data_IF_326096394632
#
_entry.id   IF_326096394632
#
_cell.length_a   1.000
_cell.length_b   1.000
_cell.length_c   1.000
_cell.angle_alpha   90.00
_cell.angle_beta   90.00
_cell.angle_gamma   90.00
#
_symmetry.space_group_name_H-M   'P 1'
#
loop_
_entity.id
_entity.type
_entity.pdbx_description
1 polymer ?
#
# COMPACT_ATOMS: atom_id res chain seq x y z
N UNK A 1 18.99 -3.59 -30.60
CA UNK A 1 19.13 -3.07 -29.70
C UNK A 1 18.41 -2.43 -29.62
N UNK A 2 18.40 -1.07 -30.62
CA UNK A 2 17.07 -0.24 -30.88
C UNK A 2 15.89 -0.88 -30.55
N UNK A 3 15.36 -1.87 -31.33
CA UNK A 3 13.71 -2.13 -30.65
C UNK A 3 13.61 -3.33 -29.67
N UNK A 4 14.18 -3.11 -28.66
CA UNK A 4 14.25 -4.10 -26.87
C UNK A 4 14.36 -2.67 -26.24
N UNK A 5 15.29 -1.03 -26.87
CA UNK A 5 15.12 -0.02 -25.66
C UNK A 5 13.88 -0.03 -26.08
N UNK A 6 13.16 0.39 -27.55
CA UNK A 6 11.32 0.92 -27.65
C UNK A 6 10.16 0.38 -27.16
N UNK A 7 10.85 -1.18 -27.02
CA UNK A 7 10.00 -1.89 -26.14
C UNK A 7 9.65 -1.71 -24.77
N UNK A 8 11.31 -1.52 -24.44
CA UNK A 8 11.32 -0.92 -22.95
C UNK A 8 10.07 -0.35 -22.14
N UNK A 9 10.64 1.69 -23.44
CA UNK A 9 10.18 2.22 -23.27
C UNK A 9 8.35 2.58 -23.66
N UNK A 10 7.96 1.54 -24.27
CA UNK A 10 6.86 1.11 -24.39
C UNK A 10 5.86 0.59 -23.29
N UNK A 11 6.71 -0.66 -22.52
CA UNK A 11 6.21 -0.89 -21.35
C UNK A 11 6.21 0.27 -20.13
N UNK A 12 7.41 1.01 -19.83
CA UNK A 12 7.07 2.05 -19.50
C UNK A 12 6.09 2.66 -18.69
N UNK A 13 5.80 3.58 -20.14
CA UNK A 13 4.94 4.38 -20.39
C UNK A 13 3.25 4.02 -20.09
N UNK A 14 3.49 2.43 -20.70
CA UNK A 14 1.90 1.55 -20.19
C UNK A 14 1.63 1.75 -18.72
N UNK A 15 2.60 2.03 -17.95
CA UNK A 15 2.56 1.86 -16.10
C UNK A 15 1.79 3.16 -16.04
N UNK A 16 2.01 3.95 -16.88
CA UNK A 16 0.87 5.66 -16.62
C UNK A 16 0.03 5.93 -17.02
N UNK A 17 -0.54 5.13 -18.05
CA UNK A 17 -1.79 4.92 -18.57
C UNK A 17 -3.23 4.74 -17.82
N UNK A 18 -3.38 4.14 -16.98
CA UNK A 18 -4.33 3.50 -16.22
C UNK A 18 -4.62 4.75 -15.33
N UNK A 19 -5.70 5.27 -14.95
CA UNK A 19 -6.65 5.69 -14.18
C UNK A 19 -6.12 5.45 -12.33
N UNK A 20 -5.69 6.02 -11.65
CA UNK A 20 -5.50 5.45 -10.51
C UNK A 20 -6.74 5.99 -9.79
N UNK A 21 -7.74 5.06 -9.75
CA UNK A 21 -8.56 4.57 -8.39
C UNK A 21 -7.99 5.14 -7.13
N UNK A 22 -8.95 5.82 -6.15
CA UNK A 22 -8.71 5.71 -4.85
C UNK A 22 -9.74 5.16 -3.75
N UNK A 23 -9.96 4.19 -3.64
CA UNK A 23 -11.08 3.14 -3.01
C UNK A 23 -10.74 3.38 -1.39
N UNK A 24 -11.98 4.06 -0.64
CA UNK A 24 -11.15 3.17 0.75
C UNK A 24 -10.45 2.02 0.98
N UNK A 25 -9.83 1.53 1.34
CA UNK A 25 -9.67 0.19 1.43
C UNK A 25 -9.85 -0.65 2.80
N UNK A 26 -10.68 -0.25 3.56
CA UNK A 26 -11.61 -0.99 5.11
C UNK A 26 -12.87 -0.50 4.87
N UNK A 27 -13.66 -1.43 4.53
CA UNK A 27 -15.36 -1.08 4.39
C UNK A 27 -15.79 0.17 5.78
N UNK A 28 -16.31 1.09 5.39
CA UNK A 28 -17.04 2.05 6.38
C UNK A 28 -15.55 2.91 7.32
N UNK A 29 -14.42 2.56 6.71
CA UNK A 29 -13.85 3.86 7.43
C UNK A 29 -13.73 5.13 6.70
N UNK A 30 -13.48 6.17 7.14
CA UNK A 30 -12.98 7.15 7.55
C UNK A 30 -11.70 7.83 7.84
N UNK A 31 -11.26 8.89 7.72
CA UNK A 31 -10.35 9.83 7.74
C UNK A 31 -9.89 9.81 9.53
N UNK A 32 -10.79 9.47 9.84
CA UNK A 32 -11.41 9.08 11.89
C UNK A 32 -10.66 8.29 12.42
N UNK A 33 -10.49 6.70 11.14
CA UNK A 33 -9.70 5.65 11.47
C UNK A 33 -8.06 5.51 11.80
N UNK A 34 -7.58 6.29 11.20
CA UNK A 34 -6.45 6.32 11.15
C UNK A 34 -5.55 7.71 12.26
N UNK A 35 -4.04 7.88 12.45
CA UNK A 35 -3.73 8.95 12.63
C UNK A 35 -2.91 9.53 11.57
N UNK A 36 -3.55 10.91 11.08
CA UNK A 36 -2.63 11.34 9.82
C UNK A 36 -1.10 11.66 10.09
N UNK A 37 -0.69 11.44 11.67
CA UNK A 37 1.03 11.87 11.69
C UNK A 37 1.59 10.59 11.60
N UNK A 38 0.96 9.79 11.59
CA UNK A 38 1.72 8.33 11.52
C UNK A 38 2.20 7.77 10.37
N UNK A 39 2.13 7.96 9.09
CA UNK A 39 3.38 7.99 7.88
C UNK A 39 4.85 8.43 8.03
N UNK A 40 5.63 7.79 7.98
CA UNK A 40 6.82 8.39 8.55
C UNK A 40 7.17 8.64 10.09
N UNK A 41 6.48 8.09 10.76
CA UNK A 41 6.58 8.48 12.31
C UNK A 41 7.97 7.51 12.50
N UNK A 42 9.15 8.09 13.37
CA UNK A 42 9.97 7.52 13.70
C UNK A 42 10.07 7.93 15.36
N UNK A 43 10.72 6.69 16.38
CA UNK A 43 10.72 5.22 15.95
C UNK A 43 9.59 4.61 16.26
N UNK A 44 9.95 3.55 14.86
CA UNK A 44 8.47 2.24 14.61
C UNK A 44 9.11 0.98 14.67
N UNK A 45 9.39 0.33 15.71
CA UNK A 45 9.24 -1.66 16.10
C UNK A 45 10.79 -1.38 15.04
N UNK A 46 10.66 -2.70 15.08
CA UNK A 46 12.16 -3.60 13.84
C UNK A 46 12.18 -2.94 12.20
N UNK A 47 10.82 -1.75 11.77
CA UNK A 47 10.97 -1.00 10.87
C UNK A 47 11.82 -0.19 10.95
N UNK A 48 11.99 0.67 12.27
CA UNK A 48 12.74 2.09 12.18
C UNK A 48 11.80 2.99 11.45
N UNK A 49 11.24 3.23 10.66
CA UNK A 49 9.97 4.08 10.43
C UNK A 49 8.88 3.44 9.80
N UNK A 50 7.33 4.36 10.47
CA UNK A 50 6.50 3.76 10.04
C UNK A 50 5.82 4.00 8.42
N UNK A 51 6.25 2.91 7.34
CA UNK A 51 5.83 3.30 6.11
C UNK A 51 4.65 3.15 5.43
N UNK A 52 3.80 3.10 6.00
CA UNK A 52 1.97 3.37 5.80
C UNK A 52 1.24 4.14 6.77
N UNK A 53 0.17 3.67 6.85
CA UNK A 53 -0.88 4.06 7.99
C UNK A 53 -1.61 2.87 8.29
N UNK A 54 -1.65 2.69 9.40
CA UNK A 54 -2.74 1.82 10.45
C UNK A 54 -4.31 2.45 10.15
N UNK A 55 -5.14 1.58 9.73
CA UNK A 55 -6.62 2.05 9.30
C UNK A 55 -7.20 0.86 10.23
N UNK A 56 -7.61 1.45 11.61
CA UNK A 56 -8.40 0.69 12.50
C UNK A 56 -9.82 0.22 12.12
N UNK A 57 -10.60 -1.32 12.53
CA UNK A 57 -11.73 -1.27 11.95
C UNK A 57 -11.67 -2.94 13.05
N UNK A 58 -13.02 -3.13 12.83
CA UNK A 58 -13.47 -4.76 13.47
C UNK A 58 -12.82 -5.58 12.86
N UNK A 59 -12.36 -6.82 13.60
CA UNK A 59 -11.77 -8.25 13.14
C UNK A 59 -12.70 -8.52 12.33
N UNK A 60 -12.23 -9.06 10.79
CA UNK A 60 -13.04 -9.47 9.68
C UNK A 60 -14.47 -7.87 8.94
N UNK A 61 -13.70 -7.23 9.42
CA UNK A 61 -14.11 -6.04 8.37
C UNK A 61 -13.17 -6.27 6.63
N UNK A 62 -14.45 -5.90 6.07
CA UNK A 62 -13.73 -6.31 5.16
C UNK A 62 -12.95 -5.10 3.99
N UNK A 63 -11.82 -5.28 3.18
CA UNK A 63 -10.55 -4.69 2.84
C UNK A 63 -10.92 -4.87 1.43
N UNK A 64 -10.52 -4.17 0.32
CA UNK A 64 -11.03 -3.77 -0.64
C UNK A 64 -9.72 -3.18 -1.24
N UNK A 65 -9.29 -3.73 -2.47
CA UNK A 65 -8.60 -3.24 -3.46
C UNK A 65 -8.96 -1.26 -3.38
N UNK A 66 -7.38 -0.71 -3.64
CA UNK A 66 -7.85 0.71 -3.47
C UNK A 66 -7.97 1.27 -5.32
N UNK A 67 -7.01 0.20 -5.35
CA UNK A 67 -6.98 0.78 -7.49
C UNK A 67 -7.06 -0.55 -8.04
N UNK A 68 -6.97 -0.58 -9.01
CA UNK A 68 -7.15 -1.08 -10.83
C UNK A 68 -5.59 -2.00 -9.84
N UNK A 69 -5.23 -3.13 -10.17
CA UNK A 69 -3.63 -3.45 -10.25
C UNK A 69 -3.87 -5.06 -10.34
N UNK A 70 -2.43 -5.94 -10.37
CA UNK A 70 -2.16 -7.06 -10.15
C UNK A 70 -1.94 -7.55 -9.33
N UNK A 71 -1.81 -8.66 -8.32
CA UNK A 71 -1.67 -8.96 -7.52
C UNK A 71 -0.35 -9.35 -7.49
N UNK A 72 0.76 -9.16 -6.92
CA UNK A 72 2.28 -9.99 -7.19
C UNK A 72 2.50 -11.08 -6.41
N UNK A 73 1.74 -10.86 -4.64
CA UNK A 73 1.90 -11.68 -3.95
C UNK A 73 0.53 -11.88 -2.84
N UNK A 74 0.38 -12.90 -2.18
CA UNK A 74 -0.90 -13.18 -1.22
C UNK A 74 -0.49 -13.98 -0.79
N UNK A 75 -0.66 -14.24 0.55
CA UNK A 75 -0.49 -15.00 1.84
C UNK A 75 0.40 -14.68 2.85
N UNK A 76 0.96 -15.64 3.69
CA UNK A 76 1.58 -15.23 4.75
C UNK A 76 3.39 -14.74 4.84
N UNK A 77 3.70 -13.36 4.98
CA UNK A 77 4.71 -12.76 4.85
C UNK A 77 5.68 -12.04 5.68
N UNK A 78 6.14 -12.82 7.21
CA UNK A 78 7.12 -12.14 8.10
C UNK A 78 6.22 -11.50 8.84
N UNK A 79 6.77 -10.49 8.99
CA UNK A 79 6.19 -9.26 10.28
C UNK A 79 4.73 -8.72 10.27
N UNK A 80 4.49 -8.61 8.32
CA UNK A 80 3.38 -8.44 7.94
C UNK A 80 2.19 -9.72 8.11
N UNK A 81 2.58 -10.69 8.49
CA UNK A 81 1.30 -11.48 8.35
C UNK A 81 0.92 -12.07 7.36
N UNK A 82 -0.56 -12.14 7.57
CA UNK A 82 -0.99 -12.47 5.63
C UNK A 82 -1.37 -11.08 5.38
N UNK A 83 -1.10 -10.95 4.22
CA UNK A 83 -1.01 -10.18 3.06
C UNK A 83 -1.13 -9.95 1.88
N UNK A 84 -1.65 -8.65 0.85
CA UNK A 84 -1.67 -8.86 -0.35
C UNK A 84 -0.67 -7.67 -0.66
N UNK A 85 -0.14 -8.30 -1.79
CA UNK A 85 1.30 -6.92 -2.17
C UNK A 85 0.80 -6.61 -3.78
N UNK A 86 0.36 -5.77 -4.66
CA UNK A 86 -0.11 -5.70 -5.46
C UNK A 86 0.45 -4.63 -6.34
N UNK A 87 0.68 -4.49 -7.65
CA UNK A 87 1.05 -3.42 -8.81
C UNK A 87 0.06 -2.75 -9.59
N UNK A 88 -0.53 -1.65 -9.11
CA UNK A 88 -0.95 -0.41 -9.61
C UNK A 88 -0.88 0.05 -10.58
N UNK A 89 -1.66 0.76 -10.78
CA UNK A 89 -0.98 2.54 -12.02
C UNK A 89 -0.05 3.10 -11.40
N UNK A 90 0.53 4.03 -12.42
CA UNK A 90 1.74 5.02 -12.30
C UNK A 90 2.91 3.57 -11.33
N UNK A 91 3.09 2.54 -12.10
CA UNK A 91 4.47 1.63 -10.88
C UNK A 91 4.27 1.91 -9.57
N UNK A 92 2.87 1.90 -8.99
CA UNK A 92 2.47 2.02 -7.65
C UNK A 92 2.45 0.66 -6.85
N UNK A 93 3.20 -0.11 -5.59
CA UNK A 93 2.78 -0.71 -5.15
C UNK A 93 2.22 -0.38 -4.23
N UNK A 94 1.09 -1.39 -3.83
CA UNK A 94 -0.22 -1.48 -3.06
C UNK A 94 -0.13 -2.39 -2.24
N UNK A 95 0.53 -2.31 -0.55
CA UNK A 95 0.71 -3.09 0.65
C UNK A 95 -0.32 -3.42 1.26
N UNK A 96 -1.11 -4.23 1.70
CA UNK A 96 -1.78 -4.50 2.74
C UNK A 96 -1.51 -5.65 3.06
N UNK A 97 -1.46 -5.54 4.94
CA UNK A 97 -1.01 -6.03 5.99
C UNK A 97 -1.52 -6.78 7.13
N UNK A 98 -1.70 -7.63 8.05
CA UNK A 98 -2.34 -8.16 9.31
C UNK A 98 -3.72 -8.67 9.00
N UNK A 99 -4.05 -9.43 7.71
CA UNK A 99 -5.08 -9.56 7.56
C UNK A 99 -5.29 -10.54 8.20
N UNK A 100 -6.72 -11.03 7.78
CA UNK A 100 -6.96 -11.94 8.97
C UNK A 100 -7.79 -13.13 7.90
N UNK A 101 -8.17 -13.11 6.46
CA UNK A 101 -8.45 -13.62 5.35
C UNK A 101 -7.59 -13.06 4.06
N UNK A 102 -7.38 -13.92 3.39
CA UNK A 102 -6.84 -13.39 1.97
C UNK A 102 -7.71 -13.86 0.85
N UNK A 103 -8.77 -13.13 0.20
CA UNK A 103 -9.18 -13.50 -1.34
C UNK A 103 -8.95 -13.64 -2.18
N UNK A 104 -7.79 -13.52 -2.88
CA UNK A 104 -6.84 -13.11 -3.74
C UNK A 104 -6.08 -14.09 -4.22
N UNK A 105 -5.84 -14.53 -4.93
CA UNK A 105 -4.53 -15.01 -5.70
C UNK A 105 -3.16 -14.56 -6.41
N UNK A 106 -1.98 -14.65 -6.30
CA UNK A 106 -0.83 -13.87 -6.93
C UNK A 106 -1.06 -14.34 -8.50
N UNK A 107 -0.71 -13.19 -9.63
CA UNK A 107 -0.85 -13.13 -10.68
C UNK A 107 -2.22 -13.14 -11.48
N UNK A 108 -3.41 -12.62 -10.74
CA UNK A 108 -4.85 -12.12 -11.00
C UNK A 108 -4.69 -10.90 -11.08
N UNK A 109 -5.69 -9.83 -11.79
CA UNK A 109 -6.08 -8.84 -11.75
C UNK A 109 -7.24 -8.43 -11.07
N UNK A 110 -7.24 -7.28 -9.75
CA UNK A 110 -8.21 -7.17 -9.40
C UNK A 110 -8.80 -5.62 -9.87
N UNK A 111 -9.95 -5.53 -9.85
CA UNK A 111 -10.32 -4.17 -10.00
C UNK A 111 -10.39 -3.64 -9.07
N UNK A 112 -10.40 -2.22 -8.73
CA UNK A 112 -10.68 -0.97 -7.35
C UNK A 112 -12.08 -1.15 -7.05
N UNK A 113 -11.92 -1.64 -5.50
CA UNK A 113 -13.10 -1.68 -4.63
C UNK A 113 -13.88 -3.63 -4.64
N UNK A 114 -12.79 -3.85 -5.43
CA UNK A 114 -13.12 -5.95 -5.26
C UNK A 114 -12.54 -6.21 -3.51
N UNK A 115 -12.93 -7.39 -3.03
CA UNK A 115 -12.94 -7.52 -2.02
C UNK A 115 -11.64 -8.09 -2.09
N UNK A 116 -10.24 -8.10 -1.54
CA UNK A 116 -9.44 -8.69 -1.32
C UNK A 116 -9.08 -9.49 0.01
N UNK A 117 -9.80 -9.03 0.84
CA UNK A 117 -9.66 -10.33 2.47
C UNK A 117 -10.33 -9.38 3.20
N UNK A 118 -9.97 -9.42 4.27
CA UNK A 118 -10.69 -8.66 5.61
C UNK A 118 -9.86 -8.23 6.48
N UNK A 119 -9.93 -7.54 7.78
CA UNK A 119 -9.06 -6.84 9.07
C UNK A 119 -8.78 -7.56 9.84
N UNK A 120 -7.40 -8.01 10.34
CA UNK A 120 -6.88 -8.73 11.03
C UNK A 120 -5.89 -8.33 11.82
N UNK A 121 -5.41 -8.88 12.91
CA UNK A 121 -4.07 -9.30 13.52
C UNK A 121 -3.32 -10.33 13.67
N UNK A 122 -2.93 -10.31 12.16
CA UNK A 122 -1.78 -11.37 11.74
C UNK A 122 -0.21 -10.85 11.56
N UNK A 123 0.21 -11.26 12.07
CA UNK A 123 1.63 -11.36 11.94
C UNK A 123 2.25 -10.30 13.44
N UNK A 124 2.71 -9.41 13.00
CA UNK A 124 3.39 -8.40 14.26
C UNK A 124 2.05 -7.50 14.92
N UNK A 125 1.06 -8.02 14.55
CA UNK A 125 -0.11 -7.07 15.46
C UNK A 125 -0.92 -8.18 16.19
N UNK A 126 -0.38 -9.26 16.30
CA UNK A 126 -1.09 -10.21 17.29
C UNK A 126 -0.80 -9.80 18.65
N UNK A 127 -2.41 -9.85 18.87
CA UNK A 127 -2.33 -8.84 20.22
C UNK A 127 -2.67 -7.58 20.41
N UNK A 128 -2.82 -7.05 19.29
CA UNK A 128 -3.30 -5.33 19.56
C UNK A 128 -4.45 -5.26 18.26
N UNK A 129 -4.98 -4.29 18.83
CA UNK A 129 -6.18 -3.64 17.97
C UNK A 129 -6.05 -3.66 16.63
N UNK A 130 -7.25 -4.79 16.05
CA UNK A 130 -7.30 -4.88 14.99
C UNK A 130 -7.34 -3.96 13.75
N UNK A 131 -6.47 -3.73 12.72
CA UNK A 131 -6.18 -2.78 11.77
C UNK A 131 -5.77 -3.25 10.41
N UNK A 132 -5.83 -2.69 9.39
CA UNK A 132 -5.02 -2.80 8.27
C UNK A 132 -4.19 -2.12 8.13
N UNK A 133 -2.54 -2.33 8.07
CA UNK A 133 -1.39 -2.00 7.77
C UNK A 133 -1.57 -1.71 6.07
N UNK A 134 -1.71 -0.36 6.00
CA UNK A 134 -1.40 0.08 4.49
C UNK A 134 -0.69 0.79 3.98
N UNK A 135 0.11 0.31 2.86
CA UNK A 135 1.38 1.18 2.52
C UNK A 135 1.62 1.55 1.03
N UNK A 136 1.74 2.16 0.76
CA UNK A 136 1.94 2.73 -1.10
C UNK A 136 3.52 3.08 -1.79
N UNK A 137 4.06 2.24 -2.11
CA UNK A 137 5.49 2.25 -2.87
C UNK A 137 5.67 2.99 -4.13
N UNK A 138 5.96 3.78 -4.52
CA UNK A 138 6.84 3.86 -5.94
C UNK A 138 7.62 3.07 -6.68
N UNK A 139 7.86 2.78 -7.57
CA UNK A 139 9.07 2.04 -8.52
C UNK A 139 9.95 2.97 -8.47
N UNK A 140 10.01 4.61 -8.70
CA UNK A 140 10.13 5.24 -9.03
C UNK A 140 10.54 6.50 -7.64
N UNK A 141 12.14 6.86 -7.43
CA UNK A 141 12.22 7.63 -6.44
C UNK A 141 11.60 9.27 -6.53
N UNK A 142 10.54 9.68 -5.78
CA UNK A 142 10.10 11.25 -5.64
C UNK A 142 10.53 11.97 -5.38
N UNK A 143 12.21 12.25 -5.72
CA UNK A 143 13.22 13.24 -5.32
C UNK A 143 12.90 14.63 -4.78
N UNK A 144 11.73 14.98 -5.46
CA UNK A 144 11.35 16.47 -5.04
C UNK A 144 10.76 16.05 -3.48
N UNK A 145 10.51 15.12 -3.34
CA UNK A 145 9.91 15.11 -1.21
C UNK A 145 11.16 14.40 -0.69
N UNK A 146 12.24 14.67 -1.12
CA UNK A 146 13.38 14.63 -0.10
C UNK A 146 13.56 15.97 0.95
N UNK A 147 13.71 15.16 1.72
CA UNK A 147 14.09 15.85 3.28
C UNK A 147 14.86 15.64 4.73
N UNK A 148 16.29 16.10 4.59
CA UNK A 148 17.08 15.84 5.28
C UNK A 148 16.51 15.67 7.22
N UNK A 149 15.44 16.33 7.20
CA UNK A 149 14.63 16.16 8.41
C UNK A 149 14.17 14.81 8.95
N UNK A 150 13.38 13.80 7.65
CA UNK A 150 13.23 12.90 8.35
C UNK A 150 14.71 11.70 8.74
N UNK A 151 14.04 10.55 9.02
CA UNK A 151 14.73 9.58 9.31
C UNK A 151 15.04 8.74 7.72
N UNK A 152 16.03 7.88 7.33
CA UNK A 152 16.17 7.74 5.75
C UNK A 152 15.63 8.52 4.67
N UNK A 153 15.82 9.53 4.93
CA UNK A 153 15.16 10.37 3.81
C UNK A 153 15.18 10.17 2.21
N UNK A 154 16.30 9.27 1.65
CA UNK A 154 16.24 8.69 0.27
C UNK A 154 15.37 7.79 0.39
N UNK A 155 15.08 6.77 1.40
CA UNK A 155 14.38 5.72 1.23
C UNK A 155 12.84 6.33 1.54
N UNK A 156 12.43 7.12 2.09
CA UNK A 156 11.18 8.00 2.38
C UNK A 156 10.75 8.39 0.83
N UNK A 157 11.82 8.72 -0.08
CA UNK A 157 11.21 9.29 -1.62
C UNK A 157 10.60 8.00 -2.16
N UNK A 158 10.62 6.78 -1.88
CA UNK A 158 9.64 6.19 -2.40
C UNK A 158 8.39 5.91 -2.29
N UNK A 159 8.07 6.38 -0.88
CA UNK A 159 6.97 6.01 -0.43
C UNK A 159 5.99 7.41 -0.26
N UNK A 160 4.60 6.72 -1.03
CA UNK A 160 3.51 7.66 -0.62
C UNK A 160 2.62 7.27 0.77
N UNK A 161 2.64 8.95 1.29
CA UNK A 161 1.23 8.86 2.15
C UNK A 161 0.12 8.12 1.99
N UNK A 162 -0.14 6.86 2.62
CA UNK A 162 -1.19 6.94 2.48
C UNK A 162 -2.92 7.56 2.22
N UNK A 163 -2.84 8.19 3.60
CA UNK A 163 -3.76 8.82 4.07
C UNK A 163 -4.02 10.11 3.04
N UNK A 164 -2.70 10.77 2.91
CA UNK A 164 -3.27 12.04 1.98
C UNK A 164 -3.73 11.69 0.82
N UNK A 165 -3.31 10.24 0.16
CA UNK A 165 -3.59 9.64 -1.13
C UNK A 165 -5.19 9.08 -1.39
N UNK A 166 -5.99 8.80 -0.12
CA UNK A 166 -6.95 8.48 -0.11
C UNK A 166 -7.52 9.49 0.31
N UNK A 167 -7.33 10.59 0.65
CA UNK A 167 -8.04 11.91 0.82
C UNK A 167 -8.26 12.93 -0.14
N UNK A 168 -7.61 12.49 -1.43
CA UNK A 168 -6.85 13.34 -2.52
C UNK A 168 -6.21 14.51 -2.39
N UNK A 169 -5.57 14.70 -0.98
CA UNK A 169 -4.73 15.95 -0.86
C UNK A 169 -2.93 15.75 -1.81
N UNK A 170 -2.46 16.52 -2.29
CA UNK A 170 -1.28 16.30 -3.11
C UNK A 170 -0.10 15.90 -2.08
N UNK A 171 0.72 15.01 -3.02
CA UNK A 171 1.78 14.23 -2.34
C UNK A 171 3.54 15.63 -2.10
#
# INVERSE_FOLDING_TARGET
>A
MRALILFAILIFLLGFLPNEQRVMPVSGATERDWNPQSFWYSPWGVSGVHKGIDIFARRSTPVYATTDAIVLYSGYYGIGGNVVYMLGANWRFHYYAHLESVNVSAFTPVSAGEQIGSVGTSGNAQGKSPHLHYTIRSAFPRVWTYDKRYVAPWKRTFFLDPGKFLTGVPQ
#
